data_IF_235256589591
#
_entry.id   IF_235256589591
#
_cell.length_a   1.000
_cell.length_b   1.000
_cell.length_c   1.000
_cell.angle_alpha   90.00
_cell.angle_beta   90.00
_cell.angle_gamma   90.00
#
_symmetry.space_group_name_H-M   'P 1'
#
loop_
_entity.id
_entity.type
_entity.pdbx_description
1 polymer ?
#
# COMPACT_ATOMS: atom_id res chain seq x y z
N UNK A 1 -5.27 -5.23 17.25
CA UNK A 1 -4.81 -4.40 16.20
C UNK A 1 -4.18 -2.89 17.08
N UNK A 2 -2.92 -2.13 16.84
CA UNK A 2 -2.20 -1.41 17.99
C UNK A 2 -2.60 -0.31 17.50
N UNK A 3 -3.62 0.77 18.33
CA UNK A 3 -3.88 1.90 18.50
C UNK A 3 -3.09 2.99 17.79
N UNK A 4 -1.62 2.54 18.44
CA UNK A 4 -0.67 3.47 17.80
C UNK A 4 -0.40 3.64 16.18
N UNK A 5 -0.55 2.34 15.61
CA UNK A 5 -0.54 2.63 14.08
C UNK A 5 -1.61 2.93 13.91
N UNK A 6 -2.56 2.69 14.31
CA UNK A 6 -3.72 3.73 13.37
C UNK A 6 -3.61 5.00 13.67
N UNK A 7 -3.30 5.72 14.96
CA UNK A 7 -3.24 7.17 15.03
C UNK A 7 -1.83 7.61 14.03
N UNK A 8 -1.09 6.35 13.97
CA UNK A 8 0.13 7.38 12.96
C UNK A 8 -0.21 7.41 11.50
N UNK A 9 -1.17 6.40 11.32
CA UNK A 9 -1.83 6.32 9.88
C UNK A 9 -2.51 7.50 9.57
N UNK A 10 -3.26 7.72 10.57
CA UNK A 10 -4.34 8.83 10.44
C UNK A 10 -3.31 10.28 10.50
N UNK A 11 -2.36 10.39 10.87
CA UNK A 11 -1.48 11.52 10.90
C UNK A 11 -1.26 11.76 10.08
N UNK A 12 -0.39 10.72 9.21
CA UNK A 12 -0.01 11.30 7.67
C UNK A 12 -0.90 10.98 6.68
N UNK A 13 -2.03 10.22 6.91
CA UNK A 13 -3.26 10.58 5.74
C UNK A 13 -3.97 12.32 5.61
N UNK A 14 -3.50 13.01 6.84
CA UNK A 14 -3.94 13.99 6.87
C UNK A 14 -3.11 14.89 6.51
N UNK A 15 -1.61 14.60 6.02
CA UNK A 15 -0.38 15.00 5.21
C UNK A 15 -1.28 14.96 3.61
N UNK A 16 -2.57 14.24 3.39
CA UNK A 16 -2.31 13.76 2.32
C UNK A 16 -3.66 14.12 1.60
N UNK A 17 -4.13 15.40 1.52
CA UNK A 17 -5.46 16.05 1.36
C UNK A 17 -6.14 15.11 0.30
N UNK A 18 -5.18 14.51 -0.74
CA UNK A 18 -5.71 14.20 -2.44
C UNK A 18 -6.08 12.65 -2.18
N UNK A 19 -5.59 11.92 -0.95
CA UNK A 19 -5.84 10.16 -1.12
C UNK A 19 -4.92 9.49 -1.42
N UNK A 20 -3.90 10.16 -1.76
CA UNK A 20 -2.64 9.66 -3.16
C UNK A 20 -2.19 8.51 -2.56
N UNK A 21 -2.34 8.36 -1.15
CA UNK A 21 -1.27 7.11 -0.41
C UNK A 21 0.63 8.02 -0.22
N UNK A 22 0.65 9.63 -0.96
CA UNK A 22 2.17 9.90 -0.86
C UNK A 22 1.72 11.17 -0.47
N UNK A 23 2.69 11.40 0.72
CA UNK A 23 3.16 12.63 1.34
C UNK A 23 4.50 13.01 1.06
N UNK A 24 4.42 14.41 0.52
CA UNK A 24 6.19 14.83 0.03
C UNK A 24 6.80 15.05 1.14
N UNK A 25 8.19 14.33 1.06
CA UNK A 25 8.93 14.17 1.33
C UNK A 25 9.48 15.46 2.81
N UNK A 26 9.58 16.72 2.06
CA UNK A 26 9.82 17.91 3.06
C UNK A 26 8.58 18.21 4.15
N UNK A 27 7.40 17.48 3.51
CA UNK A 27 6.12 18.21 4.55
C UNK A 27 6.33 16.31 5.37
N UNK A 28 6.69 15.61 5.04
CA UNK A 28 7.32 14.55 6.35
C UNK A 28 7.94 14.70 7.20
N UNK A 29 9.32 15.69 7.00
CA UNK A 29 10.26 15.89 7.84
C UNK A 29 9.91 17.23 8.92
N UNK A 30 9.11 17.86 7.74
CA UNK A 30 8.89 19.48 8.55
C UNK A 30 7.89 19.54 9.68
N UNK A 31 7.15 18.35 9.84
CA UNK A 31 6.33 18.36 11.28
C UNK A 31 6.67 19.82 12.44
N UNK A 32 5.77 20.44 12.76
CA UNK A 32 5.62 21.40 13.75
C UNK A 32 5.80 20.42 15.40
N UNK A 33 6.69 21.14 16.25
CA UNK A 33 7.54 20.28 17.32
C UNK A 33 6.20 19.75 18.47
N UNK A 34 4.66 20.62 18.26
CA UNK A 34 3.52 20.71 18.63
C UNK A 34 2.60 19.00 18.07
N UNK A 35 3.49 18.54 16.83
CA UNK A 35 2.93 17.33 16.32
C UNK A 35 2.87 15.94 16.76
N UNK A 36 2.01 15.51 16.76
CA UNK A 36 2.43 13.53 17.85
C UNK A 36 3.27 12.86 17.53
N UNK A 37 3.80 13.15 16.24
CA UNK A 37 4.58 12.19 15.23
C UNK A 37 5.87 13.43 15.04
N UNK A 38 7.13 12.81 15.31
CA UNK A 38 7.74 13.46 14.19
C UNK A 38 8.62 12.45 13.24
N UNK A 39 8.96 12.27 12.25
CA UNK A 39 9.43 11.83 11.08
C UNK A 39 10.79 12.30 11.01
N UNK A 40 11.52 10.84 11.43
CA UNK A 40 13.24 11.23 10.98
C UNK A 40 14.06 10.24 10.33
N UNK A 41 13.60 9.44 10.07
CA UNK A 41 14.44 8.34 9.38
C UNK A 41 14.68 8.77 8.17
N UNK A 42 16.08 8.56 7.71
CA UNK A 42 16.65 9.02 6.79
C UNK A 42 16.26 8.42 4.86
N UNK A 43 16.31 9.70 4.41
CA UNK A 43 15.84 9.16 2.92
C UNK A 43 16.14 7.63 2.60
N UNK A 44 17.52 7.67 2.78
CA UNK A 44 18.03 6.12 2.14
C UNK A 44 17.60 4.85 2.54
N UNK A 45 17.18 4.64 3.63
CA UNK A 45 16.50 3.91 4.49
C UNK A 45 14.89 3.64 3.95
N UNK A 46 14.36 5.20 3.61
CA UNK A 46 12.62 5.23 3.00
C UNK A 46 12.76 4.32 1.89
N UNK A 47 14.18 4.72 1.29
CA UNK A 47 14.53 4.06 -0.61
C UNK A 47 14.71 2.59 -0.26
N UNK A 48 15.26 2.42 0.81
CA UNK A 48 15.58 0.51 0.88
C UNK A 48 14.27 0.04 1.42
N UNK A 49 13.36 0.63 2.25
CA UNK A 49 12.34 -0.04 2.19
C UNK A 49 10.95 0.07 1.24
N UNK A 50 11.04 1.13 0.29
CA UNK A 50 10.25 1.13 -0.33
C UNK A 50 9.36 2.09 -0.73
N UNK A 51 9.83 3.00 0.56
CA UNK A 51 8.75 4.10 0.77
C UNK A 51 9.06 5.52 0.27
N UNK A 52 10.18 5.13 -0.43
CA UNK A 52 10.55 6.95 -1.01
C UNK A 52 10.12 6.33 -2.80
N UNK A 53 9.39 7.53 -3.12
CA UNK A 53 8.81 7.30 -4.89
C UNK A 53 9.61 9.20 -5.22
N UNK A 54 11.05 9.12 -6.13
CA UNK A 54 10.93 9.86 -6.51
C UNK A 54 10.94 9.91 -8.34
N UNK A 55 9.63 10.51 -8.29
CA UNK A 55 9.12 11.00 -9.39
C UNK A 55 9.08 12.40 -9.52
N UNK A 56 9.12 12.80 -10.79
CA UNK A 56 8.92 14.06 -11.28
C UNK A 56 9.87 14.95 -10.75
N UNK A 57 10.76 14.35 -10.46
CA UNK A 57 11.72 15.50 -9.06
C UNK A 57 11.68 16.07 -7.52
N UNK A 58 10.20 15.57 -7.81
CA UNK A 58 9.99 15.75 -6.23
C UNK A 58 9.90 14.06 -5.53
N UNK A 59 10.63 14.59 -4.33
CA UNK A 59 10.26 13.10 -3.57
C UNK A 59 8.87 12.85 -2.52
N UNK A 60 8.66 11.62 -2.80
CA UNK A 60 7.23 11.88 -2.27
C UNK A 60 7.50 10.74 -1.21
N UNK A 61 7.02 10.26 0.10
CA UNK A 61 7.09 9.35 0.70
C UNK A 61 5.68 8.25 0.59
N UNK A 62 5.41 7.14 0.61
CA UNK A 62 4.45 6.67 0.38
C UNK A 62 4.21 5.70 1.87
N UNK A 63 2.90 6.02 1.94
CA UNK A 63 2.54 6.18 3.15
C UNK A 63 2.63 4.46 3.55
N UNK A 64 1.32 3.85 3.12
CA UNK A 64 1.49 2.03 3.35
C UNK A 64 3.10 1.99 3.69
N UNK A 65 4.16 1.81 2.39
CA UNK A 65 5.52 1.46 2.33
C UNK A 65 5.78 1.32 4.12
N UNK A 66 5.96 2.96 4.25
CA UNK A 66 6.79 3.47 5.93
C UNK A 66 5.87 3.12 6.68
N UNK A 67 4.65 2.77 6.77
CA UNK A 67 3.76 2.81 8.19
C UNK A 67 3.87 1.14 8.53
N UNK A 68 4.25 0.33 7.47
CA UNK A 68 4.11 -1.07 7.36
C UNK A 68 5.99 -1.78 7.35
N UNK A 69 6.26 -0.72 7.74
CA UNK A 69 7.81 -0.79 7.43
C UNK A 69 8.43 -0.96 8.43
N UNK A 70 9.79 -1.71 8.85
CA UNK A 70 10.40 -2.26 10.03
C UNK A 70 10.95 -1.19 11.20
N UNK A 71 10.71 -0.09 10.68
CA UNK A 71 11.22 1.20 11.73
C UNK A 71 10.11 1.30 12.72
N UNK A 72 8.62 1.01 11.91
CA UNK A 72 7.30 1.02 13.08
C UNK A 72 7.41 -0.20 13.57
N UNK A 73 7.86 -1.22 14.10
CA UNK A 73 7.87 -2.44 14.51
C UNK A 73 7.89 -2.31 16.15
N UNK A 74 7.29 -2.67 16.87
CA UNK A 74 7.65 -2.62 18.21
C UNK A 74 8.79 -3.65 18.88
N UNK A 75 9.70 -3.68 19.52
CA UNK A 75 10.72 -4.73 19.85
C UNK A 75 9.76 -4.78 21.56
N UNK A 76 9.42 -5.48 21.35
CA UNK A 76 9.02 -5.92 23.10
C UNK A 76 9.66 -6.99 23.65
N UNK A 77 10.80 -6.43 24.11
CA UNK A 77 11.33 -7.89 25.01
C UNK A 77 12.05 -9.08 23.89
N UNK A 78 12.87 -10.07 24.24
CA UNK A 78 13.36 -11.00 23.79
C UNK A 78 12.62 -11.97 22.24
N UNK A 79 11.49 -12.02 22.65
CA UNK A 79 10.79 -12.94 21.59
C UNK A 79 10.40 -12.51 20.53
N UNK A 80 9.52 -11.32 20.33
CA UNK A 80 9.15 -10.89 18.42
C UNK A 80 9.05 -9.51 18.48
N UNK A 81 8.59 -8.75 17.53
CA UNK A 81 8.63 -7.88 17.31
C UNK A 81 6.81 -7.77 17.05
N UNK A 82 6.25 -6.59 17.27
CA UNK A 82 5.03 -6.73 16.94
C UNK A 82 5.09 -5.20 15.81
N UNK A 83 4.67 -5.48 14.15
CA UNK A 83 4.73 -4.57 13.47
C UNK A 83 3.35 -4.18 13.24
N UNK A 84 2.81 -2.80 12.59
CA UNK A 84 1.99 -2.48 12.17
C UNK A 84 1.34 -3.53 11.19
N UNK A 85 -0.33 -3.68 11.08
CA UNK A 85 -0.40 -4.93 10.33
C UNK A 85 -0.24 -4.36 8.91
N UNK A 86 -0.55 -5.38 7.86
CA UNK A 86 -0.45 -6.18 6.66
C UNK A 86 -1.86 -6.07 6.23
N UNK A 87 -3.22 -4.87 6.13
CA UNK A 87 -4.31 -4.70 5.77
C UNK A 87 -4.46 -5.51 4.43
N UNK A 88 -3.31 -5.60 3.12
CA UNK A 88 -3.61 -5.99 2.27
C UNK A 88 -3.44 -7.48 1.98
N UNK A 89 -3.07 -7.86 3.25
CA UNK A 89 -2.95 -9.63 3.18
C UNK A 89 -4.36 -9.91 3.10
N UNK A 90 -5.19 -9.49 4.26
CA UNK A 90 -6.36 -10.11 4.21
C UNK A 90 -7.32 -9.73 2.73
N UNK A 91 -7.28 -8.26 2.03
CA UNK A 91 -7.53 -8.28 0.63
C UNK A 91 -7.07 -9.80 -0.02
N UNK A 92 -5.92 -9.74 0.15
CA UNK A 92 -5.42 -10.66 -0.74
C UNK A 92 -6.06 -12.61 -0.52
N UNK A 93 -6.21 -12.83 1.00
CA UNK A 93 -7.20 -13.80 1.39
C UNK A 93 -8.38 -13.90 0.19
N UNK A 94 -9.01 -12.58 0.18
CA UNK A 94 -10.41 -12.45 0.17
C UNK A 94 -10.53 -12.97 -1.37
N UNK A 95 -9.60 -12.68 -2.40
CA UNK A 95 -9.42 -12.45 -3.57
C UNK A 95 -9.13 -14.10 -3.90
N UNK A 96 -8.09 -14.72 -3.14
CA UNK A 96 -7.70 -15.88 -3.32
C UNK A 96 -8.55 -16.80 -3.07
N UNK A 97 -9.44 -16.51 -1.92
CA UNK A 97 -10.49 -17.67 -1.61
C UNK A 97 -11.55 -17.83 -2.60
N UNK A 98 -11.94 -16.76 -3.30
CA UNK A 98 -12.46 -16.51 -4.26
C UNK A 98 -12.51 -17.14 -5.70
N UNK A 99 -11.27 -17.09 -6.20
CA UNK A 99 -10.34 -17.49 -7.48
C UNK A 99 -9.89 -19.05 -7.18
N UNK A 100 -9.67 -19.36 -6.37
CA UNK A 100 -8.77 -20.76 -6.05
C UNK A 100 -8.01 -21.02 -6.93
N UNK A 101 -7.00 -20.27 -7.79
CA UNK A 101 -6.15 -20.89 -8.79
C UNK A 101 -5.36 -19.52 -8.37
N UNK A 102 -3.80 -20.16 -8.93
CA UNK A 102 -2.71 -18.87 -8.98
C UNK A 102 -2.69 -18.02 -10.33
N UNK A 103 -3.77 -18.21 -10.94
CA UNK A 103 -3.91 -16.82 -12.36
C UNK A 103 -5.27 -16.48 -12.69
N UNK A 104 -6.07 -15.37 -12.73
CA UNK A 104 -7.29 -15.39 -12.86
C UNK A 104 -7.89 -14.27 -14.40
N UNK A 105 -8.39 -14.35 -14.85
CA UNK A 105 -8.96 -13.49 -15.80
C UNK A 105 -9.41 -11.80 -15.44
N UNK A 106 -8.75 -10.73 -16.27
CA UNK A 106 -8.99 -9.73 -15.72
C UNK A 106 -10.51 -9.38 -15.01
N UNK A 107 -11.36 -9.50 -15.85
CA UNK A 107 -12.65 -9.39 -15.75
C UNK A 107 -13.38 -9.65 -14.69
N UNK A 108 -12.46 -11.24 -13.95
CA UNK A 108 -12.95 -11.37 -13.00
C UNK A 108 -12.07 -10.74 -11.51
N UNK A 109 -10.71 -10.31 -11.83
CA UNK A 109 -10.76 -9.39 -10.62
C UNK A 109 -10.82 -8.11 -10.48
N UNK A 110 -11.54 -7.73 -11.42
CA UNK A 110 -12.19 -6.36 -11.81
C UNK A 110 -13.22 -6.39 -10.81
N UNK A 111 -13.93 -7.37 -11.28
CA UNK A 111 -15.56 -7.63 -10.47
C UNK A 111 -15.23 -7.88 -8.92
N UNK A 112 -14.21 -8.93 -8.84
CA UNK A 112 -13.76 -8.89 -7.16
C UNK A 112 -13.33 -7.88 -6.44
N UNK A 113 -12.46 -7.41 -6.86
CA UNK A 113 -11.57 -6.00 -6.59
C UNK A 113 -12.61 -4.52 -6.49
N UNK A 114 -13.47 -4.73 -7.06
CA UNK A 114 -14.37 -3.85 -6.87
C UNK A 114 -15.62 -3.49 -6.12
N UNK A 115 -15.71 -5.04 -5.57
CA UNK A 115 -16.36 -5.23 -4.20
C UNK A 115 -15.68 -5.49 -3.24
N UNK A 116 -14.50 -5.47 -2.84
CA UNK A 116 -13.40 -5.72 -1.66
C UNK A 116 -13.72 -3.88 -1.45
N UNK A 117 -14.20 -3.99 0.39
CA UNK A 117 -13.74 -3.08 1.09
C UNK A 117 -12.48 -2.65 1.59
N UNK A 118 -12.34 -1.36 2.38
CA UNK A 118 -10.99 -1.94 3.33
C UNK A 118 -11.62 0.02 4.13
N UNK A 119 -10.39 -0.20 5.26
CA UNK A 119 -10.75 1.07 5.84
C UNK A 119 -10.77 2.24 5.68
N UNK A 120 -9.87 2.36 4.35
CA UNK A 120 -10.01 3.88 3.31
C UNK A 120 -10.82 3.39 2.10
N UNK A 121 -11.37 2.63 1.67
CA UNK A 121 -12.24 2.31 0.61
C UNK A 121 -13.50 1.42 0.68
N UNK A 122 -14.59 2.40 0.54
CA UNK A 122 -16.01 1.73 0.61
C UNK A 122 -16.37 0.94 -1.11
N UNK A 123 -17.22 -0.32 -0.83
CA UNK A 123 -17.52 -1.23 -1.49
C UNK A 123 -19.04 -1.10 -1.63
N UNK A 124 -19.33 -1.24 -3.15
CA UNK A 124 -18.78 -1.34 -4.28
C UNK A 124 -18.57 -0.42 -4.34
N UNK A 125 -17.41 -0.22 -5.36
CA UNK A 125 -16.76 0.99 -6.52
C UNK A 125 -16.25 0.90 -7.22
N UNK A 126 -16.67 2.09 -8.26
CA UNK A 126 -16.20 1.66 -9.50
C UNK A 126 -14.45 2.09 -9.91
N UNK A 127 -13.77 1.20 -10.38
CA UNK A 127 -12.56 1.18 -10.69
C UNK A 127 -12.69 2.45 -11.92
N UNK A 128 -11.33 2.85 -11.95
CA UNK A 128 -10.99 3.95 -12.87
C UNK A 128 -10.71 3.27 -14.03
N UNK A 129 -10.21 3.91 -15.43
CA UNK A 129 -10.30 3.35 -16.99
C UNK A 129 -8.90 2.66 -16.59
N UNK A 130 -8.09 3.61 -16.01
CA UNK A 130 -6.54 3.23 -16.03
C UNK A 130 -6.11 1.82 -15.38
N UNK A 131 -6.98 2.15 -14.17
CA UNK A 131 -6.71 0.62 -13.60
C UNK A 131 -7.22 -0.61 -14.32
N UNK A 132 -8.20 -0.12 -14.66
CA UNK A 132 -8.88 -1.09 -15.50
C UNK A 132 -7.77 -1.74 -16.74
N UNK A 133 -7.16 -0.80 -17.68
CA UNK A 133 -5.85 -0.59 -18.67
C UNK A 133 -5.09 -1.70 -18.03
N UNK A 134 -4.49 -1.27 -16.86
CA UNK A 134 -3.31 -1.53 -16.49
C UNK A 134 -3.16 -3.02 -16.42
N UNK A 135 -4.46 -3.57 -15.65
CA UNK A 135 -5.11 -5.15 -15.53
C UNK A 135 -4.53 -5.90 -16.88
N UNK A 136 -5.46 -5.35 -17.56
CA UNK A 136 -5.95 -5.96 -18.79
C UNK A 136 -4.30 -6.06 -19.62
N UNK A 137 -3.61 -4.70 -19.29
CA UNK A 137 -1.87 -5.34 -19.75
C UNK A 137 -1.10 -6.33 -19.13
N UNK A 138 -1.69 -6.14 -17.64
CA UNK A 138 -0.64 -7.67 -17.11
C UNK A 138 -1.33 -8.90 -17.75
N UNK A 139 -2.10 -8.99 -18.40
CA UNK A 139 -3.37 -10.03 -18.33
C UNK A 139 -2.44 -10.86 -20.08
N UNK A 140 -2.31 -9.80 -20.42
CA UNK A 140 -1.93 -9.65 -22.20
C UNK A 140 0.07 -10.56 -22.14
N UNK A 141 0.49 -9.59 -20.92
CA UNK A 141 2.11 -10.47 -21.13
C UNK A 141 2.03 -11.59 -20.01
N UNK A 142 0.71 -12.02 -19.83
CA UNK A 142 0.83 -13.72 -19.37
C UNK A 142 -0.63 -14.50 -20.05
N UNK A 143 -0.36 -14.60 -21.55
CA UNK A 143 -1.23 -15.01 -21.83
C UNK A 143 -2.44 -15.02 -21.53
N UNK A 144 -3.09 -14.03 -20.85
CA UNK A 144 -4.37 -13.71 -20.85
C UNK A 144 -4.95 -13.74 -19.34
N UNK A 145 -3.99 -14.26 -18.53
CA UNK A 145 -4.76 -14.17 -17.04
C UNK A 145 -3.94 -13.78 -16.31
N UNK A 146 -4.05 -13.05 -15.45
CA UNK A 146 -2.95 -12.32 -14.31
C UNK A 146 -3.02 -13.10 -13.32
N UNK A 147 -1.40 -13.25 -12.73
CA UNK A 147 -0.44 -13.80 -11.65
C UNK A 147 -1.44 -13.33 -10.44
N UNK A 148 -1.55 -13.71 -9.91
CA UNK A 148 -2.06 -12.99 -8.06
C UNK A 148 -0.88 -13.27 -7.72
N UNK A 149 0.03 -13.99 -7.52
CA UNK A 149 1.20 -12.98 -6.45
C UNK A 149 2.27 -13.07 -7.35
N UNK A 150 2.12 -12.12 -8.61
CA UNK A 150 3.58 -11.76 -9.09
C UNK A 150 3.59 -10.10 -8.75
N UNK A 151 4.97 -9.58 -9.12
CA UNK A 151 5.59 -8.33 -8.81
C UNK A 151 4.19 -7.36 -9.37
N UNK A 152 3.95 -7.62 -10.77
CA UNK A 152 2.83 -6.71 -11.41
C UNK A 152 1.47 -6.30 -10.66
N UNK A 153 1.04 -7.41 -10.70
CA UNK A 153 -0.36 -7.45 -9.77
C UNK A 153 -0.15 -7.01 -8.41
N UNK A 154 0.87 -7.08 -7.61
CA UNK A 154 1.28 -6.61 -6.26
C UNK A 154 1.33 -4.80 -6.64
N UNK A 155 1.81 -4.31 -7.54
CA UNK A 155 1.97 -2.84 -7.85
C UNK A 155 0.23 -2.55 -8.26
N UNK A 156 0.27 -3.17 -9.11
CA UNK A 156 -1.29 -3.04 -9.20
C UNK A 156 -2.44 -3.10 -8.35
N UNK A 157 -2.02 -3.43 -7.16
CA UNK A 157 -3.11 -3.84 -5.78
C UNK A 157 -2.37 -2.71 -5.34
N UNK A 158 -1.40 -1.84 -5.27
CA UNK A 158 -1.16 -0.65 -4.64
C UNK A 158 -1.57 0.12 -5.29
N UNK A 159 -1.78 0.33 -6.64
CA UNK A 159 -2.87 1.55 -6.82
C UNK A 159 -4.36 1.51 -6.79
N UNK A 160 -5.07 0.16 -6.71
CA UNK A 160 -6.01 -0.20 -6.47
C UNK A 160 -6.39 0.52 -4.29
N UNK A 161 -5.62 -0.25 -3.78
CA UNK A 161 -5.54 0.12 -2.58
C UNK A 161 -4.58 0.96 -1.81
N UNK A 162 -4.19 2.24 -2.34
CA UNK A 162 -2.73 3.08 -1.59
C UNK A 162 -2.41 3.18 -0.28
N UNK A 163 -3.69 2.86 0.92
CA UNK A 163 -3.16 3.16 1.78
C UNK A 163 -3.20 1.66 2.74
N UNK A 164 -3.86 0.47 1.88
CA UNK A 164 -3.53 -0.86 2.73
C UNK A 164 -2.13 -1.53 2.47
N UNK A 165 -2.55 -1.96 0.40
CA UNK A 165 -1.43 -2.28 0.42
C UNK A 165 0.03 -1.83 -0.47
N UNK A 166 1.31 -2.09 -0.10
CA UNK A 166 2.32 -1.16 -0.34
C UNK A 166 2.71 -1.36 -1.80
N UNK A 167 3.69 -0.44 -2.16
CA UNK A 167 4.38 -0.78 -3.50
C UNK A 167 5.64 -1.67 -3.25
N UNK A 168 5.21 -3.00 -3.88
CA UNK A 168 6.55 -4.04 -3.55
C UNK A 168 7.60 -3.09 -3.72
N UNK A 169 8.87 -3.63 -3.51
CA UNK A 169 10.07 -3.41 -3.47
C UNK A 169 11.27 -4.32 -3.36
N UNK A 170 12.09 -4.37 -3.73
CA UNK A 170 13.28 -5.42 -3.86
C UNK A 170 14.40 -4.62 -2.80
N UNK A 171 13.98 -5.54 -2.10
CA UNK A 171 15.24 -5.53 -0.53
C UNK A 171 16.84 -5.60 -0.86
#
# INVERSE_FOLDING_TARGET
>A
QDNECIRMMEALVQLDPKGSGRVPLSTFYSQPPSAEYQFKEAAHYLQMIGALEDASGTPLVRIANYVQGPSNCLAHATYFSICCLAPCDGLMKELEGSIQAPTAPPEQLLTLTSNLSSPSVDAPRRLSSDLEEKLHAIAKRHDGEVPLHGRLFAQWMHFAFPLECPFPHVA
#
